data_IF_999896796314
#
_entry.id   IF_999896796314
#
_cell.length_a   1.000
_cell.length_b   1.000
_cell.length_c   1.000
_cell.angle_alpha   90.00
_cell.angle_beta   90.00
_cell.angle_gamma   90.00
#
_symmetry.space_group_name_H-M   'P 1'
#
loop_
_entity.id
_entity.type
_entity.pdbx_description
1 polymer ?
#
# COMPACT_ATOMS: atom_id res chain seq x y z
N UNK A 1 11.09 -4.93 1.27
CA UNK A 1 11.65 -3.46 0.38
C UNK A 1 10.65 -3.60 -0.62
N UNK A 2 10.20 -2.04 -0.93
CA UNK A 2 9.29 -2.00 -1.92
C UNK A 2 7.80 -1.81 -1.57
N UNK A 3 7.29 -2.17 -0.56
CA UNK A 3 5.85 -1.83 -0.03
C UNK A 3 5.54 -0.40 -0.48
N UNK A 4 4.31 -0.49 -1.03
CA UNK A 4 3.56 0.79 -1.15
C UNK A 4 2.74 1.27 -0.03
N UNK A 5 2.99 2.31 0.80
CA UNK A 5 2.26 2.44 1.89
C UNK A 5 1.77 4.31 2.15
N UNK A 6 0.80 4.44 2.42
CA UNK A 6 0.34 5.45 3.08
C UNK A 6 0.57 6.16 4.65
N UNK A 7 -0.09 7.16 4.96
CA UNK A 7 -0.09 7.13 6.15
C UNK A 7 -1.18 6.65 7.15
N UNK A 8 -0.65 6.27 8.23
CA UNK A 8 -1.39 5.62 9.25
C UNK A 8 -1.98 5.59 10.30
N UNK A 9 -1.86 5.23 11.29
CA UNK A 9 -3.33 6.07 12.40
C UNK A 9 -2.66 6.20 13.36
N UNK A 10 -1.16 5.98 13.94
CA UNK A 10 -0.65 6.47 14.70
C UNK A 10 0.36 8.05 14.57
N UNK A 11 -0.16 7.80 13.01
CA UNK A 11 0.93 9.38 12.53
C UNK A 11 1.09 10.72 13.19
N UNK A 12 1.54 11.05 13.50
CA UNK A 12 2.01 12.50 14.42
C UNK A 12 3.01 13.54 13.65
N UNK A 13 3.51 13.65 12.27
CA UNK A 13 4.26 14.69 11.65
C UNK A 13 3.45 15.58 11.23
N UNK A 14 2.68 15.94 11.50
CA UNK A 14 2.12 17.16 10.69
C UNK A 14 1.46 16.66 9.35
N UNK A 15 1.46 17.58 8.09
CA UNK A 15 0.73 17.94 7.10
C UNK A 15 1.85 18.25 6.15
N UNK A 16 3.21 17.93 6.32
CA UNK A 16 4.44 18.12 5.61
C UNK A 16 3.69 16.64 3.99
N UNK A 17 3.48 15.92 4.95
CA UNK A 17 3.37 14.72 3.84
C UNK A 17 1.93 14.85 3.51
N UNK A 18 1.39 15.34 2.50
CA UNK A 18 -0.69 15.10 2.54
C UNK A 18 -1.11 13.64 2.56
N UNK A 19 -2.89 13.74 3.15
CA UNK A 19 -3.03 12.69 3.41
C UNK A 19 -3.68 12.09 1.62
N UNK A 20 -3.25 10.58 1.80
CA UNK A 20 -3.48 9.73 0.71
C UNK A 20 -2.22 9.70 -0.22
N UNK A 21 -0.94 10.65 0.08
CA UNK A 21 0.24 10.75 -0.68
C UNK A 21 1.08 8.89 -0.42
N UNK A 22 1.52 8.39 -1.42
CA UNK A 22 2.25 6.93 -1.65
C UNK A 22 3.55 7.68 -1.58
N UNK A 23 4.10 6.82 -0.59
CA UNK A 23 5.91 6.07 -1.01
C UNK A 23 5.71 5.03 -0.63
N UNK A 24 7.36 4.43 -0.97
CA UNK A 24 7.68 2.85 -0.91
C UNK A 24 8.46 3.11 0.19
N UNK A 25 8.89 1.79 0.99
CA UNK A 25 9.72 1.28 1.54
C UNK A 25 10.87 1.26 1.57
N UNK A 26 11.48 1.87 1.55
CA UNK A 26 13.22 1.64 0.97
C UNK A 26 14.49 0.80 1.70
N UNK A 27 14.01 1.39 3.28
CA UNK A 27 14.78 0.50 4.19
C UNK A 27 14.01 0.18 5.35
N UNK A 28 14.57 -0.68 6.10
CA UNK A 28 14.14 -1.22 7.87
C UNK A 28 14.84 -1.26 8.67
N UNK A 29 14.77 -0.74 9.53
CA UNK A 29 15.23 -1.75 10.87
C UNK A 29 16.92 -0.80 10.95
N UNK A 30 16.61 0.41 10.17
CA UNK A 30 18.28 1.39 10.61
C UNK A 30 18.97 0.52 10.09
N UNK A 31 19.05 -0.68 9.64
CA UNK A 31 20.31 -1.29 8.91
C UNK A 31 21.36 -0.87 8.43
N UNK A 32 21.32 0.50 7.83
CA UNK A 32 22.35 1.94 7.27
C UNK A 32 22.52 2.82 8.28
N UNK A 33 21.67 3.53 9.13
CA UNK A 33 21.82 4.23 10.20
C UNK A 33 21.57 3.85 11.54
N UNK A 34 22.92 3.87 12.33
CA UNK A 34 22.59 3.63 13.89
C UNK A 34 21.43 4.43 14.83
N UNK A 35 21.19 5.44 14.12
CA UNK A 35 20.29 6.34 14.85
C UNK A 35 18.95 5.86 15.07
N UNK A 36 18.09 5.37 13.92
CA UNK A 36 16.97 4.56 13.62
C UNK A 36 16.63 3.86 14.99
N UNK A 37 15.69 3.87 15.49
CA UNK A 37 15.24 3.01 16.42
C UNK A 37 15.14 1.94 16.05
N UNK A 38 14.93 0.99 16.46
CA UNK A 38 14.15 -0.56 15.92
C UNK A 38 12.94 -0.50 15.84
N UNK A 39 12.62 -1.12 15.00
CA UNK A 39 10.50 -1.31 14.62
C UNK A 39 11.11 0.26 13.97
N UNK A 40 11.85 0.66 13.06
CA UNK A 40 11.16 1.85 12.16
C UNK A 40 11.79 1.44 10.57
N UNK A 41 11.20 2.48 9.73
CA UNK A 41 11.22 1.96 8.63
C UNK A 41 11.78 3.35 7.48
N UNK A 42 12.26 3.59 6.49
CA UNK A 42 12.70 4.77 5.78
C UNK A 42 11.65 4.40 4.30
N UNK A 43 11.08 5.66 4.38
CA UNK A 43 9.94 5.31 3.25
C UNK A 43 10.87 6.79 2.23
N UNK A 44 10.73 6.55 1.00
CA UNK A 44 10.36 7.37 -0.36
C UNK A 44 9.07 7.68 -0.30
N UNK A 45 9.06 8.93 -0.20
CA UNK A 45 7.58 9.29 -0.72
C UNK A 45 7.55 9.80 -2.09
N UNK A 46 6.37 9.77 -2.58
CA UNK A 46 6.37 10.13 -4.23
C UNK A 46 6.65 11.50 -4.46
N UNK A 47 6.55 12.65 -3.40
CA UNK A 47 7.13 14.41 -3.26
C UNK A 47 8.40 14.14 -3.42
N UNK A 48 9.69 12.92 -3.48
CA UNK A 48 10.61 13.03 -3.69
C UNK A 48 10.94 13.15 -2.29
N UNK A 49 11.02 13.39 -0.70
CA UNK A 49 11.12 13.41 0.57
C UNK A 49 11.54 12.13 1.21
N UNK A 50 12.39 11.20 1.71
CA UNK A 50 12.60 10.25 2.50
C UNK A 50 12.84 10.70 3.86
N UNK A 51 11.89 10.08 4.66
CA UNK A 51 11.64 10.13 6.48
C UNK A 51 11.77 8.82 6.59
N UNK A 52 12.01 8.59 8.13
CA UNK A 52 11.90 7.29 9.14
C UNK A 52 11.02 7.46 9.53
N UNK A 53 9.99 6.58 9.53
CA UNK A 53 8.48 6.16 10.01
C UNK A 53 8.56 5.00 11.55
N UNK A 54 7.56 4.76 12.15
CA UNK A 54 7.19 3.81 13.55
C UNK A 54 6.85 2.88 12.93
N UNK A 55 7.39 1.65 12.66
CA UNK A 55 6.28 0.50 12.50
C UNK A 55 6.46 -0.50 13.21
N UNK A 56 6.16 -0.32 14.60
CA UNK A 56 5.62 -0.94 15.79
C UNK A 56 6.86 -0.40 17.15
N UNK A 57 7.87 0.83 16.59
CA UNK A 57 8.55 1.38 17.70
C UNK A 57 7.20 2.27 19.34
N UNK A 58 7.53 1.65 19.98
CA UNK A 58 6.98 2.34 21.08
C UNK A 58 4.78 1.89 20.94
N UNK A 59 5.29 0.57 20.20
CA UNK A 59 3.75 0.47 19.80
C UNK A 59 2.71 1.23 19.00
N UNK A 60 3.56 1.99 18.10
CA UNK A 60 2.54 2.51 17.55
C UNK A 60 3.22 1.81 15.77
N UNK A 61 2.05 2.67 14.76
CA UNK A 61 2.18 2.14 13.28
C UNK A 61 1.90 3.35 12.74
N UNK A 62 2.89 4.41 11.92
CA UNK A 62 2.44 5.28 11.38
C UNK A 62 2.03 5.04 9.90
N UNK A 63 2.20 3.77 9.64
CA UNK A 63 1.94 3.52 8.36
C UNK A 63 0.54 2.44 7.83
N UNK A 64 0.16 3.05 6.67
CA UNK A 64 -0.79 1.37 6.36
C UNK A 64 -0.20 1.00 5.43
N UNK A 65 -0.40 -0.31 4.82
CA UNK A 65 0.43 -0.70 3.97
C UNK A 65 -0.95 -0.79 2.67
N UNK A 66 -0.37 -0.69 1.43
CA UNK A 66 -1.49 -0.20 0.28
C UNK A 66 -1.18 -1.45 -0.48
N UNK A 67 -0.06 -1.72 -0.41
CA UNK A 67 0.02 -2.83 -1.90
C UNK A 67 1.32 -3.77 -1.38
N UNK A 68 1.69 -4.58 -2.00
CA UNK A 68 3.34 -5.47 -1.61
C UNK A 68 3.32 -6.52 -3.20
N UNK A 69 2.72 -5.75 -4.64
CA UNK A 69 3.39 -6.34 -5.99
C UNK A 69 4.86 -6.01 -5.63
N UNK A 70 5.08 -4.73 -5.45
CA UNK A 70 7.04 -4.79 -5.88
C UNK A 70 7.85 -5.50 -5.03
N UNK A 71 7.35 -6.65 -4.06
CA UNK A 71 8.18 -7.50 -2.70
C UNK A 71 8.42 -8.46 -3.41
N UNK A 72 8.09 -9.02 -4.06
CA UNK A 72 8.77 -10.31 -5.19
C UNK A 72 7.90 -11.39 -5.15
N UNK A 73 7.03 -11.45 -4.14
CA UNK A 73 5.94 -12.73 -3.98
C UNK A 73 4.99 -13.25 -4.02
N UNK A 74 4.14 -11.78 -4.83
CA UNK A 74 2.37 -11.41 -3.78
C UNK A 74 1.27 -11.46 -5.26
N UNK A 75 1.99 -12.74 -6.27
CA UNK A 75 0.78 -12.98 -7.25
C UNK A 75 0.69 -14.54 -7.10
N UNK A 76 -0.98 -13.91 -6.73
CA UNK A 76 -1.97 -14.89 -6.42
C UNK A 76 -2.79 -15.80 -7.67
N UNK A 77 -2.58 -16.94 -7.50
CA UNK A 77 -3.19 -17.65 -8.69
C UNK A 77 -4.57 -17.66 -8.98
N UNK A 78 -4.96 -16.66 -7.96
CA UNK A 78 -6.89 -16.18 -8.65
C UNK A 78 -7.31 -15.23 -9.66
N UNK A 79 -8.57 -15.91 -10.17
CA UNK A 79 -8.46 -14.58 -11.44
C UNK A 79 -9.56 -13.40 -10.70
N UNK A 80 -9.55 -11.87 -10.70
CA UNK A 80 -9.98 -11.07 -10.30
C UNK A 80 -11.38 -11.27 -11.32
N UNK A 81 -12.61 -11.20 -10.45
CA UNK A 81 -14.21 -11.39 -10.83
C UNK A 81 -14.61 -10.36 -11.60
N UNK A 82 -13.70 -8.61 -11.25
CA UNK A 82 -14.43 -7.54 -12.02
C UNK A 82 -13.41 -7.26 -13.04
N UNK A 83 -12.60 -7.58 -13.17
CA UNK A 83 -11.54 -6.86 -14.50
C UNK A 83 -11.13 -7.63 -14.52
N UNK A 84 -11.24 -8.98 -14.80
CA UNK A 84 -10.74 -10.51 -15.46
C UNK A 84 -9.05 -10.22 -15.56
N UNK A 85 -8.14 -9.77 -14.67
CA UNK A 85 -6.80 -9.91 -14.26
C UNK A 85 -6.42 -11.21 -13.91
N UNK A 86 -5.55 -12.00 -14.58
CA UNK A 86 -5.02 -13.44 -14.44
C UNK A 86 -4.24 -13.24 -13.70
N UNK A 87 -4.15 -13.80 -12.46
CA UNK A 87 -3.23 -13.97 -11.31
C UNK A 87 -3.44 -12.55 -10.54
N UNK A 88 -4.08 -12.41 -9.10
CA UNK A 88 -4.49 -11.12 -8.62
C UNK A 88 -2.90 -10.92 -7.68
N UNK A 89 -2.36 -9.42 -8.47
CA UNK A 89 -1.23 -9.36 -7.90
C UNK A 89 -1.17 -8.57 -6.95
N UNK A 90 -0.26 -8.42 -5.55
CA UNK A 90 -0.70 -7.60 -4.76
C UNK A 90 -2.25 -8.12 -3.61
N UNK A 91 -2.68 -7.86 -2.61
CA UNK A 91 -3.28 -8.03 -2.39
C UNK A 91 -4.77 -8.47 -2.45
N UNK A 92 -5.07 -10.00 -2.09
CA UNK A 92 -6.46 -10.79 -2.59
C UNK A 92 -7.58 -10.09 -1.32
N UNK A 93 -8.32 -10.04 -1.97
CA UNK A 93 -9.84 -9.58 -1.34
C UNK A 93 -10.85 -10.30 -2.20
N UNK A 94 -11.01 -11.62 -1.13
CA UNK A 94 -12.69 -12.65 -0.83
C UNK A 94 -13.37 -11.89 -0.49
N UNK A 95 -14.45 -11.54 -1.25
CA UNK A 95 -16.15 -11.78 -0.75
C UNK A 95 -16.29 -12.78 0.02
N UNK A 96 -16.90 -12.07 1.90
CA UNK A 96 -17.44 -13.41 2.73
C UNK A 96 -18.77 -14.02 2.17
N UNK A 97 -19.37 -13.33 1.56
CA UNK A 97 -20.35 -13.76 0.96
C UNK A 97 -20.93 -14.44 -0.37
N UNK A 98 -20.37 -14.37 -0.83
CA UNK A 98 -20.25 -14.87 -2.66
C UNK A 98 -18.91 -15.56 -2.74
N UNK A 99 -19.41 -17.17 -2.52
CA UNK A 99 -17.86 -18.09 -3.32
C UNK A 99 -16.93 -17.57 -3.97
N UNK A 100 -17.94 -17.42 -4.95
CA UNK A 100 -17.26 -17.03 -6.78
C UNK A 100 -16.72 -15.73 -6.91
N UNK A 101 -16.33 -14.92 -5.53
CA UNK A 101 -16.00 -13.29 -6.02
C UNK A 101 -14.78 -13.29 -5.06
N UNK A 102 -13.64 -12.67 -5.91
CA UNK A 102 -12.17 -12.40 -5.51
C UNK A 102 -12.20 -10.88 -6.82
N UNK A 103 -11.22 -10.19 -5.55
CA UNK A 103 -11.18 -8.92 -6.29
C UNK A 103 -9.36 -9.21 -5.96
N UNK A 104 -8.89 -8.12 -7.21
CA UNK A 104 -7.71 -7.30 -6.82
C UNK A 104 -7.69 -5.79 -6.23
N UNK A 105 -6.67 -5.82 -5.76
CA UNK A 105 -6.89 -4.11 -4.79
C UNK A 105 -7.18 -2.89 -5.55
N UNK A 106 -7.24 -2.71 -6.96
CA UNK A 106 -7.89 -1.70 -7.66
C UNK A 106 -9.36 -1.99 -7.46
N UNK A 107 -9.86 -3.35 -7.98
CA UNK A 107 -11.23 -3.11 -8.12
C UNK A 107 -11.91 -3.78 -6.79
N UNK A 108 -10.93 -3.77 -5.72
CA UNK A 108 -12.12 -3.25 -3.98
C UNK A 108 -11.75 -2.01 -3.57
N UNK A 109 -10.46 -1.21 -3.97
CA UNK A 109 -10.92 0.11 -4.08
C UNK A 109 -11.72 0.88 -4.41
N UNK A 110 -12.25 0.67 -5.78
CA UNK A 110 -12.86 1.38 -6.80
C UNK A 110 -14.10 0.86 -6.16
N UNK A 111 -14.73 0.26 -5.07
CA UNK A 111 -15.98 -0.10 -5.51
C UNK A 111 -16.48 -0.90 -6.08
N UNK A 112 -15.71 -1.63 -6.78
CA UNK A 112 -16.67 -3.05 -7.55
C UNK A 112 -17.06 -4.05 -6.09
N UNK A 113 -17.80 -4.93 -6.84
CA UNK A 113 -18.91 -5.47 -5.95
C UNK A 113 -19.71 -4.79 -5.16
N UNK A 114 -20.54 -5.49 -4.58
CA UNK A 114 -21.78 -4.80 -3.45
C UNK A 114 -20.62 -4.61 -2.54
N UNK A 115 -20.98 -3.21 -2.01
CA UNK A 115 -19.79 -2.18 -0.61
C UNK A 115 -20.64 -2.78 0.87
N UNK A 116 -21.97 -3.44 0.47
CA UNK A 116 -22.44 -3.90 1.58
C UNK A 116 -21.83 -5.42 2.28
N UNK A 117 -21.23 -5.99 1.39
CA UNK A 117 -20.60 -7.10 1.46
C UNK A 117 -18.78 -7.00 2.15
N UNK A 118 -18.93 -7.81 3.19
CA UNK A 118 -17.96 -8.06 4.05
C UNK A 118 -16.79 -8.82 3.87
N UNK A 119 -15.42 -8.75 3.05
CA UNK A 119 -14.35 -8.91 2.68
C UNK A 119 -12.88 -9.60 3.80
N UNK A 120 -12.57 -10.81 2.93
CA UNK A 120 -11.39 -11.12 3.82
C UNK A 120 -10.20 -10.67 3.31
N UNK A 121 -9.19 -9.98 3.67
CA UNK A 121 -7.96 -9.71 2.60
C UNK A 121 -6.87 -10.57 3.23
N UNK A 122 -6.36 -11.24 1.52
CA UNK A 122 -4.94 -11.91 2.12
C UNK A 122 -4.18 -11.09 1.47
N UNK A 123 -2.70 -11.15 2.42
CA UNK A 123 -1.89 -10.14 2.33
C UNK A 123 -0.77 -11.13 0.61
N UNK A 124 -0.84 -12.68 1.05
CA UNK A 124 -0.28 -13.39 0.26
C UNK A 124 -1.07 -14.60 -0.07
N UNK A 125 -0.44 -15.15 -0.72
CA UNK A 125 -1.54 -16.59 -0.94
C UNK A 125 -1.19 -17.83 0.41
N UNK A 126 -0.31 -17.38 1.24
CA UNK A 126 -0.08 -17.89 2.43
C UNK A 126 -0.97 -17.50 4.02
N UNK A 127 -1.20 -16.35 3.72
CA UNK A 127 -1.35 -15.39 4.64
C UNK A 127 -2.90 -16.21 5.25
N UNK A 128 -2.92 -15.86 6.22
CA UNK A 128 -3.88 -15.65 7.07
C UNK A 128 -5.43 -15.00 6.79
N UNK A 129 -6.39 -15.06 6.49
CA UNK A 129 -6.95 -14.42 6.08
C UNK A 129 -7.75 -13.69 6.81
N UNK A 130 -7.64 -11.78 6.74
CA UNK A 130 -8.07 -10.92 7.76
C UNK A 130 -9.39 -10.08 7.37
N UNK A 131 -10.26 -10.26 8.30
CA UNK A 131 -11.95 -10.04 7.83
C UNK A 131 -11.78 -8.72 7.95
N UNK A 132 -12.50 -7.32 6.97
CA UNK A 132 -12.34 -6.35 6.68
C UNK A 132 -14.09 -5.83 6.86
N UNK A 133 -14.58 -4.92 7.73
CA UNK A 133 -15.59 -4.15 7.43
C UNK A 133 -16.51 -4.43 6.32
N UNK A 134 -17.78 -4.04 6.01
CA UNK A 134 -18.57 -3.60 4.90
C UNK A 134 -17.49 -2.34 4.25
N UNK A 135 -17.60 -2.42 3.17
CA UNK A 135 -16.82 -0.83 2.18
C UNK A 135 -17.79 0.22 2.57
N UNK A 136 -18.96 0.29 2.80
CA UNK A 136 -19.92 1.22 2.87
C UNK A 136 -20.01 1.96 4.24
N UNK A 137 -19.89 1.02 5.41
CA UNK A 137 -19.56 2.11 6.98
C UNK A 137 -17.78 2.71 7.05
N UNK A 138 -17.27 2.50 5.88
CA UNK A 138 -15.70 3.84 5.80
C UNK A 138 -15.64 4.36 4.64
N UNK A 139 -17.27 4.56 3.73
CA UNK A 139 -17.35 5.85 2.81
C UNK A 139 -16.81 6.98 3.02
N UNK A 140 -17.33 7.54 4.03
CA UNK A 140 -16.61 9.22 4.70
C UNK A 140 -14.88 9.13 5.37
N UNK A 141 -14.35 8.14 5.39
CA UNK A 141 -12.70 7.48 5.62
C UNK A 141 -11.97 7.50 4.40
N UNK A 142 -13.04 7.12 3.14
CA UNK A 142 -12.28 7.16 1.95
C UNK A 142 -11.54 8.08 0.88
N UNK A 143 -10.20 8.09 0.94
CA UNK A 143 -9.55 9.29 0.44
C UNK A 143 -8.90 8.98 -0.87
N UNK A 144 -8.51 10.07 -1.58
CA UNK A 144 -7.91 10.01 -2.94
C UNK A 144 -6.82 9.81 -3.02
N UNK A 145 -5.96 8.77 -3.63
CA UNK A 145 -4.57 8.39 -3.59
C UNK A 145 -3.87 9.27 -4.69
N UNK A 146 -3.01 9.63 -4.10
CA UNK A 146 -2.10 10.88 -4.74
C UNK A 146 -0.72 10.66 -4.80
N UNK A 147 0.22 10.57 -5.71
CA UNK A 147 1.39 10.48 -6.11
C UNK A 147 1.91 10.24 -7.61
N UNK A 148 2.78 8.85 -8.08
CA UNK A 148 3.76 8.57 -9.24
C UNK A 148 2.37 7.75 -9.66
N UNK A 149 1.35 8.16 -10.64
CA UNK A 149 0.41 7.47 -11.01
C UNK A 149 0.15 7.81 -12.70
N UNK A 150 -0.42 7.64 -13.18
CA UNK A 150 -1.17 8.28 -14.81
C UNK A 150 -0.92 9.78 -14.78
N UNK A 151 -0.36 10.37 -15.43
CA UNK A 151 -0.85 12.11 -15.22
C UNK A 151 -0.25 12.89 -14.65
N UNK A 152 0.91 12.06 -13.40
CA UNK A 152 1.91 12.85 -12.55
C UNK A 152 2.97 13.36 -13.57
N UNK A 153 3.51 14.29 -13.22
CA UNK A 153 4.61 15.18 -13.13
C UNK A 153 5.90 14.96 -12.21
N UNK A 154 6.75 14.52 -12.69
CA UNK A 154 7.71 13.56 -12.10
C UNK A 154 9.10 14.06 -13.00
N UNK A 155 10.64 14.02 -11.41
CA UNK A 155 11.90 14.41 -11.98
C UNK A 155 12.60 13.15 -11.92
N UNK A 156 13.71 13.41 -11.89
CA UNK A 156 14.64 12.19 -11.41
C UNK A 156 14.59 11.55 -10.25
N UNK A 157 14.83 10.46 -9.27
CA UNK A 157 15.02 10.46 -7.82
C UNK A 157 15.87 10.26 -7.60
N UNK A 158 16.39 10.11 -6.27
CA UNK A 158 17.82 10.08 -5.87
C UNK A 158 18.11 8.38 -6.02
N UNK A 159 17.59 7.60 -6.36
CA UNK A 159 18.01 6.32 -7.21
C UNK A 159 18.18 6.59 -8.75
N UNK A 160 18.46 7.27 -9.19
CA UNK A 160 18.16 7.74 -10.75
C UNK A 160 19.93 7.02 -11.34
N UNK A 161 19.98 6.68 -11.75
CA UNK A 161 21.12 5.34 -12.97
C UNK A 161 21.35 5.90 -14.15
N UNK A 162 19.96 6.01 -14.22
CA UNK A 162 20.08 6.08 -15.97
C UNK A 162 20.34 7.28 -17.02
N UNK A 163 21.61 7.88 -16.69
CA UNK A 163 22.41 8.89 -17.11
C UNK A 163 21.33 10.50 -17.45
N UNK A 164 21.67 10.87 -18.23
CA UNK A 164 20.80 11.88 -18.86
C UNK A 164 19.67 11.41 -19.73
N UNK A 165 18.79 10.35 -19.86
CA UNK A 165 17.84 10.26 -20.53
C UNK A 165 16.29 11.26 -20.63
N UNK A 166 16.65 12.11 -19.25
CA UNK A 166 15.20 13.19 -19.01
C UNK A 166 15.61 14.27 -19.38
N UNK A 167 16.70 14.65 -20.70
CA UNK A 167 17.24 15.68 -20.54
C UNK A 167 18.27 16.75 -19.49
#
# INVERSE_FOLDING_TARGET
LGLRVVRGPDWTYGDEVPEGLFGTVVEIDGQCCSLAPDKSVAVMWDSGIKVYYRAGFGNAYDLHMYDNVQCGESLCPVTCTSCGEQEIAGFRWKCAFCPATDLCTWCYMSDKHDISHMFIRYETQFSIGVRVPPRCDCQGDKRLANGIFNGAFVTRGEDWKAGNQDG
#
